data_IF_154472440441
#
_entry.id   IF_154472440441
#
_cell.length_a   1.000
_cell.length_b   1.000
_cell.length_c   1.000
_cell.angle_alpha   90.00
_cell.angle_beta   90.00
_cell.angle_gamma   90.00
#
_symmetry.space_group_name_H-M   'P 1'
#
loop_
_entity.id
_entity.type
_entity.pdbx_description
1 polymer ?
#
# COMPACT_ATOMS: atom_id res chain seq x y z
N UNK A 1 7.68 -11.56 11.98
CA UNK A 1 6.18 -11.96 11.20
C UNK A 1 4.81 -10.93 10.46
N UNK A 2 5.24 -9.91 10.44
CA UNK A 2 4.10 -9.08 9.88
C UNK A 2 4.24 -9.11 8.09
N UNK A 3 5.54 -9.25 7.66
CA UNK A 3 5.56 -8.54 6.55
C UNK A 3 5.11 -9.40 4.91
N UNK A 4 4.58 -11.05 5.45
CA UNK A 4 4.18 -11.78 4.58
C UNK A 4 2.71 -11.69 4.76
N UNK A 5 2.13 -10.96 5.79
CA UNK A 5 0.69 -10.54 6.06
C UNK A 5 0.47 -9.29 4.80
N UNK A 6 1.34 -8.55 5.30
CA UNK A 6 1.20 -7.39 4.22
C UNK A 6 1.13 -7.36 2.59
N UNK A 7 1.65 -8.26 2.42
CA UNK A 7 1.61 -8.51 0.66
C UNK A 7 0.55 -9.03 0.18
N UNK A 8 -0.13 -10.04 1.19
CA UNK A 8 -1.41 -10.51 0.47
C UNK A 8 -2.45 -9.32 0.97
N UNK A 9 -2.46 -8.92 1.99
CA UNK A 9 -3.41 -7.53 2.48
C UNK A 9 -3.42 -6.53 1.03
N UNK A 10 -2.33 -6.05 0.81
CA UNK A 10 -2.15 -5.52 -0.30
C UNK A 10 -2.89 -5.92 -1.62
N UNK A 11 -2.40 -7.27 -2.00
CA UNK A 11 -2.88 -7.89 -3.10
C UNK A 11 -4.79 -7.99 -3.00
N UNK A 12 -5.17 -8.04 -1.74
CA UNK A 12 -6.51 -8.51 -1.54
C UNK A 12 -7.19 -6.92 -2.00
N UNK A 13 -6.28 -6.09 -0.93
CA UNK A 13 -6.82 -4.93 -1.11
C UNK A 13 -6.95 -4.00 -2.38
N UNK A 14 -6.10 -4.24 -3.02
CA UNK A 14 -6.12 -4.07 -4.47
C UNK A 14 -7.11 -4.65 -5.30
N UNK A 15 -7.59 -5.80 -5.12
CA UNK A 15 -8.41 -6.26 -5.98
C UNK A 15 -9.57 -5.78 -5.30
N UNK A 16 -10.22 -5.66 -4.03
CA UNK A 16 -11.35 -5.46 -3.42
C UNK A 16 -11.44 -3.85 -3.11
N UNK A 17 -10.69 -3.05 -2.99
CA UNK A 17 -10.53 -1.43 -2.94
C UNK A 17 -9.82 -1.02 -4.05
N UNK A 18 -9.62 -1.10 -5.15
CA UNK A 18 -8.51 -0.85 -5.97
C UNK A 18 -7.65 0.14 -5.94
N UNK A 19 -6.97 -0.21 -4.20
CA UNK A 19 -5.93 0.16 -4.17
C UNK A 19 -4.67 0.66 -4.70
N UNK A 20 -3.93 1.35 -5.27
CA UNK A 20 -3.12 1.37 -6.65
C UNK A 20 -1.54 2.10 -5.98
N UNK A 21 -1.81 2.48 -4.96
CA UNK A 21 -0.58 2.67 -4.24
C UNK A 21 -0.33 2.31 -3.00
N UNK A 22 0.88 2.42 -2.43
CA UNK A 22 1.72 1.24 -1.04
C UNK A 22 1.18 2.72 -0.38
N UNK A 23 1.44 3.76 -0.51
CA UNK A 23 1.04 4.83 0.28
C UNK A 23 -0.36 4.94 0.89
N UNK A 24 -1.46 4.28 0.35
CA UNK A 24 -3.02 4.75 1.04
C UNK A 24 -3.47 3.56 1.56
N UNK A 25 -2.46 2.22 1.63
CA UNK A 25 -2.33 1.04 2.41
C UNK A 25 -1.29 1.61 3.62
N UNK A 26 -0.32 1.87 3.45
CA UNK A 26 0.64 1.67 5.02
C UNK A 26 0.48 3.02 5.47
N UNK A 27 -0.02 4.56 5.19
CA UNK A 27 -0.34 5.98 5.50
C UNK A 27 -1.77 6.18 5.27
N UNK A 28 -2.39 5.87 6.41
CA UNK A 28 -3.93 5.74 6.71
C UNK A 28 -4.01 7.35 6.97
N UNK A 29 -2.72 8.07 7.89
CA UNK A 29 -2.71 9.16 8.00
C UNK A 29 -2.46 10.36 7.35
N UNK A 30 -1.63 10.34 6.26
CA UNK A 30 -1.16 11.18 5.24
C UNK A 30 0.00 11.63 6.08
N UNK A 31 0.95 10.84 6.59
CA UNK A 31 2.00 11.12 7.47
C UNK A 31 3.03 11.55 6.88
N UNK A 32 3.00 10.64 5.48
CA UNK A 32 4.23 9.93 4.59
C UNK A 32 4.03 11.42 3.90
N UNK A 33 5.44 12.23 3.73
CA UNK A 33 5.84 12.84 2.24
C UNK A 33 6.90 12.38 1.11
N UNK A 34 6.38 13.61 0.04
CA UNK A 34 7.56 13.11 -1.12
C UNK A 34 8.97 13.27 -0.61
N UNK A 35 9.61 12.07 -0.92
CA UNK A 35 11.09 12.26 -0.51
C UNK A 35 11.47 11.52 1.04
N UNK A 36 10.61 11.14 1.50
CA UNK A 36 10.47 10.38 3.22
C UNK A 36 10.53 8.98 2.42
N UNK A 37 11.74 8.14 3.18
CA UNK A 37 12.01 6.61 3.13
C UNK A 37 11.26 5.67 3.28
N UNK A 38 10.65 4.80 2.68
CA UNK A 38 9.61 4.21 2.33
C UNK A 38 9.07 2.78 3.96
N UNK A 39 9.71 3.48 5.25
CA UNK A 39 9.29 2.89 6.38
C UNK A 39 8.67 3.79 7.11
N UNK A 40 8.15 3.28 8.17
CA UNK A 40 8.12 4.15 9.40
C UNK A 40 9.03 4.70 10.03
N UNK A 41 9.53 5.36 10.86
CA UNK A 41 10.57 6.45 11.35
C UNK A 41 10.27 7.56 12.24
N UNK A 42 11.36 8.07 12.06
CA UNK A 42 11.55 9.45 13.00
C UNK A 42 11.16 10.21 12.04
N UNK A 43 11.37 10.33 11.21
CA UNK A 43 10.47 11.48 9.70
C UNK A 43 8.77 11.22 10.52
N UNK A 44 8.87 10.77 10.59
CA UNK A 44 7.14 10.09 10.76
C UNK A 44 6.53 10.80 11.68
N UNK A 45 7.06 10.88 13.01
CA UNK A 45 6.74 11.37 14.06
C UNK A 45 7.24 12.96 13.94
N UNK A 46 7.83 13.37 13.59
CA UNK A 46 8.43 15.02 12.77
C UNK A 46 6.81 15.35 12.25
N UNK A 47 7.00 14.70 11.08
CA UNK A 47 5.51 15.22 10.18
C UNK A 47 4.23 15.03 10.77
N UNK A 48 4.22 14.42 12.32
CA UNK A 48 2.75 14.24 12.90
C UNK A 48 2.38 15.53 13.78
N UNK A 49 3.75 15.94 14.49
CA UNK A 49 4.33 16.98 15.04
C UNK A 49 4.06 18.30 14.31
N UNK A 50 4.44 18.04 13.29
CA UNK A 50 4.21 19.39 12.06
C UNK A 50 2.52 19.56 12.25
N UNK A 51 2.39 18.25 11.66
CA UNK A 51 0.94 18.34 11.69
C UNK A 51 -0.16 19.30 12.69
N UNK A 52 0.27 18.48 13.75
CA UNK A 52 -0.52 18.47 15.22
C UNK A 52 -0.71 20.56 15.17
N UNK A 53 0.61 21.04 15.25
CA UNK A 53 1.35 22.40 14.82
C UNK A 53 0.60 23.28 14.13
N UNK A 54 0.23 23.08 12.55
CA UNK A 54 -0.40 23.37 11.68
C UNK A 54 -1.78 23.31 12.12
N UNK A 55 -2.19 22.22 12.54
CA UNK A 55 -3.62 22.20 12.87
C UNK A 55 -4.55 22.99 13.89
N UNK A 56 -3.37 23.07 15.29
CA UNK A 56 -3.26 24.13 15.90
C UNK A 56 -3.39 25.41 16.00
N UNK A 57 -2.51 26.05 14.78
CA UNK A 57 -2.33 27.39 14.40
C UNK A 57 -3.52 27.85 13.35
N UNK A 58 -4.18 26.72 12.84
CA UNK A 58 -5.17 26.85 11.73
C UNK A 58 -6.70 26.42 12.89
N UNK A 59 -6.73 26.50 13.74
CA UNK A 59 -7.71 26.76 14.76
C UNK A 59 -8.58 25.34 14.81
N UNK A 60 -8.11 24.37 14.07
CA UNK A 60 -8.82 23.34 13.72
C UNK A 60 -8.90 22.45 15.74
N UNK A 61 -7.77 22.56 15.95
CA UNK A 61 -7.28 21.80 17.26
C UNK A 61 -7.14 22.42 18.69
N UNK A 62 -7.83 22.36 19.62
CA UNK A 62 -7.31 23.39 20.85
C UNK A 62 -5.89 22.71 20.98
N UNK A 63 -5.31 23.70 22.39
CA UNK A 63 -4.58 23.51 23.39
C UNK A 63 -4.29 22.20 23.74
N UNK A 64 -5.89 21.93 24.65
CA UNK A 64 -5.42 20.78 25.80
C UNK A 64 -5.04 19.26 24.56
N UNK A 65 -5.87 19.52 23.09
CA UNK A 65 -5.35 17.94 22.21
C UNK A 65 -3.69 18.37 22.11
N UNK A 66 -3.47 19.29 22.17
CA UNK A 66 -1.84 19.65 21.78
C UNK A 66 -0.83 19.04 22.88
N UNK A 67 -1.60 19.68 24.15
CA UNK A 67 -0.89 18.89 25.48
C UNK A 67 -0.52 17.46 25.66
N UNK A 68 -1.96 17.37 25.54
CA UNK A 68 -2.61 15.82 25.92
C UNK A 68 -1.24 14.75 24.90
N UNK A 69 -1.15 14.84 23.45
CA UNK A 69 -0.28 14.75 22.45
C UNK A 69 0.65 14.49 23.11
N UNK A 70 1.45 15.10 23.66
CA UNK A 70 3.01 15.60 24.43
C UNK A 70 2.62 14.61 25.64
N UNK A 71 1.92 14.55 26.47
CA UNK A 71 1.85 13.95 27.73
C UNK A 71 1.57 11.91 27.41
N UNK A 72 1.39 12.13 26.31
CA UNK A 72 1.04 10.71 25.99
C UNK A 72 2.35 10.17 25.71
N UNK A 73 2.99 11.16 24.40
CA UNK A 73 4.67 10.63 23.81
C UNK A 73 5.37 10.67 24.86
N UNK A 74 5.13 11.16 25.91
CA UNK A 74 6.55 10.99 27.11
C UNK A 74 6.15 9.88 27.90
N UNK A 75 4.71 9.59 27.93
CA UNK A 75 4.83 7.68 28.42
C UNK A 75 5.53 6.68 27.91
N UNK A 76 5.52 7.08 26.17
CA UNK A 76 5.29 6.12 25.38
C UNK A 76 7.21 6.64 25.09
N UNK A 77 8.00 6.78 25.77
CA UNK A 77 9.41 7.03 25.54
C UNK A 77 9.77 7.96 24.08
N UNK A 78 8.82 8.47 24.00
CA UNK A 78 9.01 9.56 22.89
C UNK A 78 9.58 9.17 21.68
N UNK A 79 10.46 9.66 21.26
CA UNK A 79 11.16 9.05 19.31
C UNK A 79 11.86 7.86 19.82
N UNK A 80 12.04 7.66 21.03
CA UNK A 80 13.27 6.42 21.08
C UNK A 80 12.78 5.12 20.57
N UNK A 81 11.54 4.46 20.39
CA UNK A 81 11.05 3.36 20.10
C UNK A 81 11.61 3.54 18.07
N UNK A 82 10.78 4.99 17.47
CA UNK A 82 11.39 4.91 16.39
C UNK A 82 13.06 5.06 15.90
N UNK A 83 14.03 5.33 17.13
CA UNK A 83 15.46 5.68 16.78
C UNK A 83 15.41 3.71 16.70
N UNK A 84 15.23 3.13 17.23
CA UNK A 84 15.08 1.80 17.47
C UNK A 84 14.72 0.77 16.30
N UNK A 85 13.77 1.14 15.80
CA UNK A 85 12.93 0.67 14.15
C UNK A 85 14.45 1.15 13.37
N UNK A 86 14.57 2.35 13.06
CA UNK A 86 15.32 2.58 12.06
C UNK A 86 17.09 2.07 12.32
N UNK A 87 17.46 1.67 13.57
CA UNK A 87 18.40 1.22 13.71
C UNK A 87 17.92 -0.51 13.04
N UNK A 88 17.07 -1.10 13.76
CA UNK A 88 16.75 -2.30 13.29
C UNK A 88 16.88 -2.63 12.13
N UNK A 89 16.36 -1.72 11.03
CA UNK A 89 16.39 -1.45 9.40
C UNK A 89 17.51 -1.22 8.83
N UNK A 90 18.53 -0.61 9.56
CA UNK A 90 20.28 0.10 9.02
C UNK A 90 20.40 -1.73 9.80
N UNK A 91 20.47 -2.34 10.82
CA UNK A 91 20.82 -3.44 11.01
C UNK A 91 20.58 -4.80 10.10
N UNK A 92 19.24 -4.78 9.52
CA UNK A 92 18.94 -5.84 8.73
C UNK A 92 19.66 -5.43 7.16
N UNK A 93 19.38 -4.25 6.83
CA UNK A 93 20.25 -3.55 5.56
C UNK A 93 21.63 -3.90 5.29
N UNK A 94 22.19 -3.71 6.22
CA UNK A 94 23.17 -3.58 6.64
C UNK A 94 23.91 -5.35 6.73
N UNK A 95 23.37 -6.42 7.48
CA UNK A 95 23.70 -7.50 7.33
C UNK A 95 23.13 -8.43 6.21
N UNK A 96 22.72 -7.25 5.04
CA UNK A 96 22.17 -8.22 3.57
C UNK A 96 20.86 -8.21 4.03
N UNK A 97 20.19 -8.70 2.68
CA UNK A 97 19.04 -9.88 2.27
C UNK A 97 20.04 -10.98 3.29
N UNK A 98 19.70 -11.66 4.28
CA UNK A 98 20.05 -12.91 4.16
C UNK A 98 19.38 -13.86 2.70
N UNK A 99 20.52 -14.30 2.62
CA UNK A 99 20.19 -15.20 0.92
C UNK A 99 18.92 -15.96 1.03
N UNK A 100 17.82 -15.72 0.53
CA UNK A 100 16.89 -16.33 0.33
C UNK A 100 16.77 -18.06 0.67
N UNK A 101 16.41 -18.80 1.35
CA UNK A 101 16.81 -20.13 1.16
C UNK A 101 16.58 -20.86 0.41
N UNK A 102 17.57 -21.74 -0.65
CA UNK A 102 17.54 -22.16 -1.95
C UNK A 102 15.90 -22.52 -2.39
N UNK A 103 15.85 -23.02 -1.22
CA UNK A 103 13.76 -23.42 -1.80
C UNK A 103 13.25 -22.17 -1.86
N UNK A 104 13.48 -21.35 -1.09
CA UNK A 104 12.72 -20.44 -1.72
C UNK A 104 13.11 -18.99 -2.53
N UNK A 105 13.76 -19.34 -2.97
CA UNK A 105 15.40 -18.76 -4.13
C UNK A 105 14.12 -19.36 -5.51
N UNK A 106 14.35 -20.94 -5.13
CA UNK A 106 13.65 -21.41 -6.48
C UNK A 106 12.26 -21.07 -6.54
N UNK A 107 11.38 -21.17 -5.28
CA UNK A 107 9.79 -21.27 -5.61
C UNK A 107 9.85 -19.58 -6.04
N UNK A 108 10.89 -18.86 -5.92
CA UNK A 108 10.46 -17.03 -5.87
C UNK A 108 10.62 -16.67 -7.72
N UNK A 109 11.45 -17.88 -8.74
CA UNK A 109 11.55 -17.69 -9.75
C UNK A 109 10.29 -17.79 -10.83
N UNK A 110 10.30 -16.73 -11.62
CA UNK A 110 9.01 -17.06 -12.49
C UNK A 110 8.92 -18.50 -13.30
N UNK A 111 7.29 -18.70 -13.02
CA UNK A 111 7.23 -20.16 -14.17
C UNK A 111 7.79 -19.48 -15.33
N UNK A 112 8.40 -20.97 -16.29
CA UNK A 112 8.58 -21.23 -17.19
C UNK A 112 7.34 -20.42 -18.35
N UNK A 113 8.02 -19.87 -19.55
CA UNK A 113 6.76 -19.55 -20.50
C UNK A 113 5.73 -20.51 -21.14
N UNK A 114 6.33 -21.98 -20.78
CA UNK A 114 6.22 -22.94 -21.67
C UNK A 114 4.28 -23.37 -20.44
N UNK A 115 4.59 -22.53 -19.24
CA UNK A 115 3.47 -23.05 -18.17
C UNK A 115 2.89 -21.63 -18.31
N UNK A 116 2.99 -21.00 -19.09
CA UNK A 116 1.99 -19.92 -18.72
C UNK A 116 0.20 -19.81 -19.54
N UNK A 117 -0.56 -19.35 -19.17
CA UNK A 117 -1.81 -20.50 -19.31
C UNK A 117 -1.85 -19.27 -20.68
N UNK A 118 -2.67 -19.26 -21.96
CA UNK A 118 -2.67 -18.51 -22.92
C UNK A 118 -4.04 -17.95 -22.47
N UNK A 119 -4.28 -16.95 -22.36
CA UNK A 119 -5.57 -16.52 -22.65
C UNK A 119 -6.59 -17.12 -23.53
N UNK A 120 -8.10 -17.32 -23.08
CA UNK A 120 -8.89 -17.43 -24.73
C UNK A 120 -9.05 -16.05 -25.45
N UNK A 121 -9.58 -16.75 -26.16
CA UNK A 121 -9.83 -16.23 -27.37
C UNK A 121 -10.99 -14.63 -26.72
N UNK A 122 -12.00 -15.33 -26.13
CA UNK A 122 -12.94 -15.13 -25.28
C UNK A 122 -12.46 -13.82 -24.60
N UNK A 123 -11.50 -14.25 -23.70
CA UNK A 123 -10.93 -13.16 -22.33
C UNK A 123 -9.72 -12.28 -23.79
N UNK A 124 -9.48 -12.34 -24.51
CA UNK A 124 -8.72 -11.17 -25.41
C UNK A 124 -9.60 -9.99 -26.16
N UNK A 125 -10.72 -10.76 -26.14
CA UNK A 125 -11.84 -9.76 -26.58
C UNK A 125 -12.65 -8.54 -25.51
N UNK A 126 -12.58 -9.50 -23.91
CA UNK A 126 -13.62 -8.69 -23.26
C UNK A 126 -12.18 -7.74 -22.53
N UNK A 127 -10.85 -8.30 -22.65
CA UNK A 127 -10.04 -7.18 -22.16
C UNK A 127 -9.78 -5.97 -23.21
N UNK A 128 -10.30 -6.49 -24.52
CA UNK A 128 -10.22 -5.37 -25.22
C UNK A 128 -11.01 -4.57 -25.17
N UNK A 129 -12.40 -4.85 -24.72
CA UNK A 129 -13.51 -4.49 -24.58
C UNK A 129 -13.38 -2.99 -23.25
N UNK A 130 -12.91 -3.61 -22.38
CA UNK A 130 -12.61 -3.49 -20.92
C UNK A 130 -11.64 -2.34 -21.11
N UNK A 131 -10.57 -2.61 -22.16
CA UNK A 131 -9.60 -1.06 -22.34
C UNK A 131 -9.75 0.00 -22.71
N UNK A 132 -10.81 -0.37 -24.04
CA UNK A 132 -11.63 0.93 -24.93
C UNK A 132 -12.83 1.42 -23.98
N UNK A 133 -13.48 1.04 -22.83
CA UNK A 133 -13.96 1.69 -22.07
C UNK A 133 -13.48 2.55 -20.64
N UNK A 134 -12.27 1.48 -20.45
CA UNK A 134 -11.57 2.32 -19.54
C UNK A 134 -11.09 4.22 -20.70
N UNK A 135 -10.34 3.69 -21.59
CA UNK A 135 -9.78 4.62 -22.55
C UNK A 135 -11.14 6.08 -22.56
N UNK A 136 -12.15 5.89 -22.61
CA UNK A 136 -13.13 6.64 -22.61
C UNK A 136 -13.53 7.20 -21.44
N UNK A 137 -13.57 6.69 -20.63
CA UNK A 137 -13.70 6.88 -18.99
C UNK A 137 -12.94 6.74 -17.95
N UNK A 138 -12.28 7.49 -18.05
CA UNK A 138 -10.47 7.26 -17.17
C UNK A 138 -10.62 7.70 -16.10
N UNK A 139 -11.55 8.15 -15.57
CA UNK A 139 -12.46 8.55 -13.84
C UNK A 139 -12.98 7.11 -13.45
N UNK A 140 -13.47 6.68 -14.35
CA UNK A 140 -14.69 5.51 -13.79
C UNK A 140 -13.93 4.51 -13.12
N UNK A 141 -14.34 3.96 -11.82
CA UNK A 141 -13.53 2.48 -11.22
C UNK A 141 -13.47 1.47 -12.27
N UNK A 142 -12.29 1.15 -11.93
CA UNK A 142 -12.49 -0.27 -13.31
C UNK A 142 -13.02 -1.89 -12.95
N UNK A 143 -13.03 -2.35 -11.91
CA UNK A 143 -14.29 -2.57 -11.26
C UNK A 143 -15.62 -2.66 -11.78
N UNK A 144 -16.09 -1.34 -11.71
CA UNK A 144 -17.06 -1.32 -12.50
C UNK A 144 -17.57 -1.88 -13.64
N UNK A 145 -16.75 -1.42 -14.46
CA UNK A 145 -16.17 -1.05 -15.82
C UNK A 145 -16.02 -3.27 -16.49
N UNK A 146 -15.80 -3.94 -15.25
CA UNK A 146 -14.71 -5.04 -15.50
C UNK A 146 -16.56 -5.92 -15.31
N UNK A 147 -17.23 -5.31 -14.29
CA UNK A 147 -18.55 -6.09 -13.83
C UNK A 147 -19.64 -6.06 -15.15
N UNK A 148 -19.63 -4.99 -15.80
CA UNK A 148 -20.51 -4.61 -17.23
C UNK A 148 -20.29 -5.24 -17.92
N UNK A 149 -18.73 -5.79 -18.49
CA UNK A 149 -18.50 -6.07 -19.64
C UNK A 149 -18.33 -7.77 -19.19
N UNK A 150 -18.31 -8.65 -17.95
CA UNK A 150 -18.61 -9.44 -17.02
C UNK A 150 -20.41 -9.99 -17.73
N UNK A 151 -20.91 -9.21 -16.95
CA UNK A 151 -22.11 -9.47 -16.79
C UNK A 151 -23.04 -9.39 -18.36
N UNK A 152 -22.29 -8.47 -19.13
CA UNK A 152 -22.74 -8.37 -20.31
C UNK A 152 -22.33 -9.58 -21.28
N UNK A 153 -21.39 -10.57 -20.68
CA UNK A 153 -21.43 -11.53 -21.41
C UNK A 153 -22.07 -13.00 -20.94
N UNK A 154 -22.60 -12.54 -19.51
CA UNK A 154 -23.03 -14.02 -18.98
C UNK A 154 -24.40 -13.66 -19.43
N UNK A 155 -25.62 -12.48 -20.17
CA UNK A 155 -26.88 -12.32 -20.54
C UNK A 155 -26.55 -12.75 -21.92
N UNK A 156 -25.20 -12.60 -23.11
CA UNK A 156 -25.15 -13.17 -24.28
C UNK A 156 -24.79 -14.43 -24.44
N UNK A 157 -24.63 -14.89 -23.32
CA UNK A 157 -24.40 -16.91 -22.75
C UNK A 157 -25.92 -17.26 -22.78
N UNK A 158 -26.44 -16.73 -21.88
CA UNK A 158 -27.41 -17.47 -21.29
C UNK A 158 -29.12 -17.31 -22.44
#
# INVERSE_FOLDING_TARGET
MPLAMGLWESVRAYMEYEVHTREEIQDPNGLHRPGDPPYEGVHTFHNARRRLHRRHRDGEIGLFKVSMWYLWHILVLWTIPYHLAEWEIRAIRKAGRKTLPASLEAWSQPLPREQWAQPSEELERLSAEVRRRQAQQPNRPITAIFAEVCAGKERLTA
#
